data_IF_695307196617
#
_entry.id   IF_695307196617
#
_cell.length_a   1.000
_cell.length_b   1.000
_cell.length_c   1.000
_cell.angle_alpha   90.00
_cell.angle_beta   90.00
_cell.angle_gamma   90.00
#
_symmetry.space_group_name_H-M   'P 1'
#
loop_
_entity.id
_entity.type
_entity.pdbx_description
1 polymer ?
#
# COMPACT_ATOMS: atom_id res chain seq x y z
N UNK A 1 -29.17 -12.09 -17.18
CA UNK A 1 -27.81 -12.79 -17.01
C UNK A 1 -27.40 -11.03 -16.66
N UNK A 2 -26.79 -10.18 -15.45
CA UNK A 2 -26.62 -8.93 -14.87
C UNK A 2 -25.17 -8.74 -15.23
N UNK A 3 -24.82 -7.75 -16.10
CA UNK A 3 -23.35 -7.74 -15.63
C UNK A 3 -23.96 -6.06 -14.66
N UNK A 4 -23.71 -6.58 -13.29
CA UNK A 4 -23.46 -5.48 -12.24
C UNK A 4 -22.01 -4.52 -12.44
N UNK A 5 -21.83 -3.85 -13.23
CA UNK A 5 -21.46 -2.55 -13.08
C UNK A 5 -20.79 -2.63 -11.69
N UNK A 6 -18.88 -2.66 -12.17
CA UNK A 6 -18.40 -2.27 -10.75
C UNK A 6 -18.09 -0.89 -10.52
N UNK A 7 -18.91 -0.78 -9.49
CA UNK A 7 -18.99 1.10 -9.21
C UNK A 7 -17.60 0.89 -8.32
N UNK A 8 -16.79 1.19 -9.06
CA UNK A 8 -15.20 0.43 -7.94
C UNK A 8 -14.68 2.30 -7.64
N UNK A 9 -15.40 2.98 -6.72
CA UNK A 9 -15.14 4.03 -5.46
C UNK A 9 -13.92 3.80 -5.45
N UNK A 10 -12.72 4.00 -5.76
CA UNK A 10 -11.07 3.87 -5.38
C UNK A 10 -10.86 4.68 -4.49
N UNK A 11 -10.99 3.98 -2.78
CA UNK A 11 -10.65 4.81 -1.96
C UNK A 11 -9.31 4.48 -1.45
N UNK A 12 -8.49 5.62 -1.01
CA UNK A 12 -7.58 5.33 -0.55
C UNK A 12 -7.10 4.47 0.79
N UNK A 13 -6.02 3.32 0.90
CA UNK A 13 -6.23 3.02 1.83
C UNK A 13 -4.58 3.47 3.02
N UNK A 14 -5.53 3.55 4.29
CA UNK A 14 -3.75 4.41 5.30
C UNK A 14 -3.98 3.17 6.21
N UNK A 15 -2.36 3.13 6.24
CA UNK A 15 -1.76 1.57 6.99
C UNK A 15 -1.11 2.97 7.95
N UNK A 16 -0.53 2.16 9.56
CA UNK A 16 -0.14 2.64 10.54
C UNK A 16 0.61 1.53 10.55
N UNK A 17 2.30 2.19 11.18
CA UNK A 17 3.04 1.13 11.31
C UNK A 17 3.44 1.76 12.48
N UNK A 18 3.27 1.28 13.85
CA UNK A 18 3.86 1.40 15.36
C UNK A 18 5.00 1.68 15.61
N UNK A 19 5.94 0.52 15.22
CA UNK A 19 7.11 0.72 15.14
C UNK A 19 8.07 1.28 14.57
N UNK A 20 8.72 2.24 14.58
CA UNK A 20 9.19 3.13 13.21
C UNK A 20 10.70 2.48 12.93
N UNK A 21 11.10 1.44 14.05
CA UNK A 21 12.39 0.99 13.09
C UNK A 21 11.70 -0.48 11.98
N UNK A 22 11.11 -0.81 12.41
CA UNK A 22 10.63 -1.97 11.56
C UNK A 22 10.10 -1.32 10.04
N UNK A 23 9.27 -0.19 10.62
CA UNK A 23 8.34 0.30 9.67
C UNK A 23 9.44 0.94 8.01
N UNK A 24 10.86 1.78 9.23
CA UNK A 24 11.72 2.38 8.04
C UNK A 24 12.54 1.38 7.28
N UNK A 25 12.67 0.17 7.78
CA UNK A 25 13.24 -0.87 6.99
C UNK A 25 12.35 -1.48 6.37
N UNK A 26 10.84 -2.18 6.08
CA UNK A 26 9.81 -2.04 5.31
C UNK A 26 10.01 -0.92 4.57
N UNK A 27 10.20 0.40 4.48
CA UNK A 27 10.05 1.18 3.52
C UNK A 27 11.10 0.92 2.35
N UNK A 28 12.24 0.73 3.19
CA UNK A 28 13.67 0.73 2.75
C UNK A 28 14.35 2.28 2.44
N UNK A 29 15.47 1.88 2.36
CA UNK A 29 16.52 3.61 1.96
C UNK A 29 16.00 4.54 0.67
N UNK A 30 15.64 5.35 1.17
CA UNK A 30 14.70 6.16 -0.08
C UNK A 30 13.38 6.11 -0.17
N UNK A 31 13.02 4.87 0.63
CA UNK A 31 11.86 4.29 0.22
C UNK A 31 11.56 3.72 -0.89
N UNK A 32 12.60 2.83 -1.19
CA UNK A 32 12.96 2.10 -2.70
C UNK A 32 11.93 1.02 -2.61
N UNK A 33 11.74 0.37 -1.68
CA UNK A 33 10.62 -0.93 -1.43
C UNK A 33 9.52 -0.07 -1.86
N UNK A 34 8.70 0.45 -1.34
CA UNK A 34 7.89 1.92 -1.69
C UNK A 34 7.39 1.53 -3.08
N UNK A 35 8.94 2.17 -3.61
CA UNK A 35 8.93 2.70 -5.07
C UNK A 35 9.18 1.60 -5.86
N UNK A 36 9.45 0.22 -5.43
CA UNK A 36 9.62 -1.03 -6.28
C UNK A 36 8.08 -1.71 -5.88
N UNK A 37 7.17 -1.54 -4.98
CA UNK A 37 5.73 -2.16 -5.08
C UNK A 37 4.83 -1.14 -6.05
N UNK A 38 4.88 0.45 -5.72
CA UNK A 38 4.24 1.23 -6.63
C UNK A 38 4.73 0.75 -8.18
N UNK A 39 5.80 0.51 -8.83
CA UNK A 39 5.96 -0.15 -10.22
C UNK A 39 4.94 -1.57 -10.48
N UNK A 40 5.46 -2.25 -9.74
CA UNK A 40 5.17 -3.76 -9.94
C UNK A 40 3.30 -3.61 -9.42
N UNK A 41 3.06 -2.85 -8.67
CA UNK A 41 1.53 -2.92 -8.77
C UNK A 41 0.34 -2.20 -9.59
N UNK A 42 1.25 -0.52 -10.06
CA UNK A 42 0.67 0.26 -10.20
C UNK A 42 -0.52 0.68 -9.72
N UNK A 43 0.22 0.59 -7.91
CA UNK A 43 -0.65 2.03 -7.35
C UNK A 43 0.33 2.90 -6.90
N UNK A 44 -0.07 4.10 -6.37
CA UNK A 44 0.51 4.96 -5.89
C UNK A 44 0.60 5.14 -4.40
N UNK A 45 1.66 5.57 -3.72
CA UNK A 45 1.97 4.96 -2.48
C UNK A 45 2.92 6.60 -1.83
N UNK A 46 1.79 7.08 -0.47
CA UNK A 46 2.54 8.50 0.18
C UNK A 46 2.86 7.91 1.29
N UNK A 47 4.09 8.38 2.50
CA UNK A 47 4.58 7.98 3.46
C UNK A 47 4.47 9.52 4.15
N UNK A 48 4.02 9.31 5.04
CA UNK A 48 3.90 10.84 6.71
C UNK A 48 4.65 9.90 7.51
N UNK A 49 6.41 9.86 7.94
CA UNK A 49 6.51 9.25 9.14
C UNK A 49 5.98 7.68 8.84
N UNK A 50 5.74 7.21 9.96
CA UNK A 50 5.35 5.84 9.75
C UNK A 50 3.55 5.33 9.52
N UNK A 51 3.11 6.26 8.76
CA UNK A 51 1.76 6.31 8.12
C UNK A 51 2.26 5.91 6.42
N UNK A 52 1.12 5.47 5.88
CA UNK A 52 1.26 4.72 4.36
C UNK A 52 -0.30 5.20 4.02
N UNK A 53 -0.15 6.14 2.75
CA UNK A 53 -1.29 6.36 1.90
C UNK A 53 -1.44 5.36 0.31
N UNK A 54 -2.07 4.45 0.77
CA UNK A 54 -2.12 3.86 -0.87
C UNK A 54 -3.27 4.21 -1.52
N UNK A 55 -3.16 4.63 -2.76
CA UNK A 55 -4.38 4.88 -3.64
C UNK A 55 -3.83 4.54 -5.19
N UNK A 56 -4.75 3.81 -5.81
CA UNK A 56 -4.96 3.33 -7.38
C UNK A 56 -6.49 2.60 -7.37
N UNK A 57 -6.16 1.62 -8.53
CA UNK A 57 -7.50 0.46 -8.35
C UNK A 57 -7.90 -1.04 -7.05
N UNK A 58 -8.95 -0.69 -6.64
CA UNK A 58 -8.75 -1.49 -5.41
C UNK A 58 -8.45 -3.18 -5.09
N UNK A 59 -8.20 -3.79 -6.14
CA UNK A 59 -7.67 -4.90 -6.27
C UNK A 59 -6.06 -4.67 -5.67
N UNK A 60 -5.42 -3.75 -6.23
CA UNK A 60 -3.93 -3.20 -6.37
C UNK A 60 -4.12 -2.41 -5.04
N UNK A 61 -4.78 -2.08 -4.67
CA UNK A 61 -4.39 -1.38 -3.32
C UNK A 61 -4.36 -2.63 -2.15
N UNK A 62 -5.68 -3.45 -1.96
CA UNK A 62 -5.70 -4.28 -1.83
C UNK A 62 -4.27 -5.04 -1.45
N UNK A 63 -4.17 -5.48 -2.39
CA UNK A 63 -2.58 -6.41 -2.74
C UNK A 63 -1.66 -5.95 -2.38
N UNK A 64 -1.13 -4.20 -2.30
CA UNK A 64 -0.11 -3.47 -1.87
C UNK A 64 -0.73 -3.71 -0.14
N UNK A 65 -1.52 -3.24 0.40
CA UNK A 65 -1.55 -3.26 1.76
C UNK A 65 -1.81 -4.89 2.46
N UNK A 66 -2.05 -5.81 1.69
CA UNK A 66 -1.71 -7.26 2.82
C UNK A 66 -0.70 -7.48 2.13
N UNK A 67 0.34 -7.22 1.26
CA UNK A 67 1.97 -7.17 1.25
C UNK A 67 2.42 -6.38 2.68
N UNK A 68 2.38 -5.40 2.78
CA UNK A 68 3.40 -4.24 3.67
C UNK A 68 2.90 -4.85 5.17
N UNK A 69 1.48 -5.02 5.15
CA UNK A 69 0.85 -6.09 6.58
C UNK A 69 2.00 -6.88 6.90
N UNK A 70 1.68 -8.06 6.22
CA UNK A 70 2.51 -9.10 5.98
C UNK A 70 4.06 -9.31 6.30
N UNK A 71 4.39 -8.21 5.82
CA UNK A 71 5.91 -8.20 5.83
C UNK A 71 6.65 -7.37 7.57
N UNK A 72 5.22 -6.39 7.63
CA UNK A 72 5.56 -6.07 9.08
C UNK A 72 5.23 -7.05 10.28
N UNK A 73 4.90 -7.70 9.83
CA UNK A 73 4.80 -8.98 10.76
C UNK A 73 5.79 -10.33 11.20
N UNK A 74 6.91 -10.17 10.37
CA UNK A 74 8.14 -10.70 9.82
C UNK A 74 9.06 -10.88 11.05
#
# INVERSE_FOLDING_TARGET
>A
MKPSSASTASSPRELEFPDNATARTLFGDLNRNLQTVELATGVTIHTRGQQLQISGQDHAVELAATLFEQLYQL
#
